data_IF_017132277750
#
_entry.id   IF_017132277750
#
_cell.length_a   1.000
_cell.length_b   1.000
_cell.length_c   1.000
_cell.angle_alpha   90.00
_cell.angle_beta   90.00
_cell.angle_gamma   90.00
#
_symmetry.space_group_name_H-M   'P 1'
#
loop_
_entity.id
_entity.type
_entity.pdbx_description
1 polymer ?
#
# COMPACT_ATOMS: atom_id res chain seq x y z
N UNK A 1 14.93 -12.10 -9.52
CA UNK A 1 16.03 -11.67 -10.38
C UNK A 1 16.03 -13.46 -11.56
N UNK A 2 14.81 -12.68 -12.75
CA UNK A 2 14.70 -13.48 -13.84
C UNK A 2 14.73 -12.81 -15.42
N UNK A 3 15.08 -13.60 -16.27
CA UNK A 3 15.12 -12.85 -17.50
C UNK A 3 14.26 -13.52 -18.45
N UNK A 4 13.49 -14.61 -18.00
CA UNK A 4 12.02 -15.44 -18.73
C UNK A 4 11.28 -15.29 -18.19
N UNK A 5 10.08 -15.12 -19.01
CA UNK A 5 8.25 -14.78 -18.72
C UNK A 5 8.29 -15.58 -18.12
N UNK A 6 8.22 -16.59 -18.46
CA UNK A 6 7.77 -18.11 -17.46
C UNK A 6 7.86 -18.26 -16.36
N UNK A 7 9.60 -17.70 -15.85
CA UNK A 7 10.03 -17.99 -14.42
C UNK A 7 9.41 -16.77 -13.91
N UNK A 8 9.33 -15.93 -14.48
CA UNK A 8 8.53 -14.09 -13.88
C UNK A 8 7.06 -14.91 -13.19
N UNK A 9 6.45 -15.40 -14.29
CA UNK A 9 4.98 -15.35 -14.24
C UNK A 9 5.02 -17.00 -12.46
N UNK A 10 5.66 -18.33 -12.91
CA UNK A 10 5.84 -18.83 -11.93
C UNK A 10 5.90 -18.21 -10.50
N UNK A 11 7.05 -17.47 -10.48
CA UNK A 11 7.09 -16.92 -8.82
C UNK A 11 5.97 -16.02 -8.13
N UNK A 12 5.77 -15.26 -9.49
CA UNK A 12 4.04 -14.57 -8.97
C UNK A 12 3.18 -15.32 -8.78
N UNK A 13 2.76 -16.69 -9.39
CA UNK A 13 2.03 -17.23 -8.66
C UNK A 13 2.18 -18.43 -7.29
N UNK A 14 3.57 -18.89 -7.49
CA UNK A 14 3.89 -19.32 -5.83
C UNK A 14 3.22 -18.76 -4.92
N UNK A 15 4.00 -17.18 -5.23
CA UNK A 15 3.62 -15.99 -4.19
C UNK A 15 2.24 -15.99 -3.94
N UNK A 16 1.37 -16.11 -4.98
CA UNK A 16 -0.28 -15.71 -4.60
C UNK A 16 -0.84 -16.83 -3.75
N UNK A 17 -0.33 -18.13 -4.25
CA UNK A 17 -0.77 -19.41 -3.65
C UNK A 17 -0.58 -19.40 -2.67
N UNK A 18 0.60 -19.40 -2.03
CA UNK A 18 0.92 -19.18 -0.57
C UNK A 18 0.48 -18.27 0.30
N UNK A 19 -0.27 -17.19 0.35
CA UNK A 19 -0.97 -16.35 1.13
C UNK A 19 -2.55 -17.08 1.27
N UNK A 20 -2.58 -17.76 0.02
CA UNK A 20 -4.36 -18.28 0.08
C UNK A 20 -4.95 -18.51 1.83
N UNK A 21 -3.54 -19.96 2.21
CA UNK A 21 -3.69 -20.38 3.46
C UNK A 21 -3.68 -19.45 4.94
N UNK A 22 -3.08 -18.52 4.24
CA UNK A 22 -2.86 -17.64 5.51
C UNK A 22 -3.69 -16.83 5.32
N UNK A 23 -4.66 -16.62 4.43
CA UNK A 23 -6.07 -15.63 4.97
C UNK A 23 -7.07 -16.80 5.36
N UNK A 24 -7.26 -18.03 4.97
CA UNK A 24 -8.36 -18.45 5.09
C UNK A 24 -7.83 -19.37 6.74
N UNK A 25 -6.82 -18.96 7.53
CA UNK A 25 -6.21 -19.75 8.21
C UNK A 25 -7.17 -19.81 9.73
N UNK A 26 -8.29 -18.73 9.71
CA UNK A 26 -9.44 -18.93 10.75
C UNK A 26 -10.41 -19.77 10.55
N UNK A 27 -11.09 -20.13 9.45
CA UNK A 27 -11.78 -21.15 8.85
C UNK A 27 -13.01 -20.75 9.44
N UNK A 28 -12.94 -19.23 9.37
CA UNK A 28 -14.33 -18.15 9.37
C UNK A 28 -15.59 -17.83 8.02
N UNK A 29 -16.56 -17.66 7.26
CA UNK A 29 -17.04 -17.48 6.67
C UNK A 29 -16.52 -16.08 5.91
N UNK A 30 -16.30 -15.27 6.48
CA UNK A 30 -15.72 -14.07 5.64
C UNK A 30 -14.02 -14.55 5.27
N UNK A 31 -13.12 -15.05 5.87
CA UNK A 31 -11.88 -15.54 5.71
C UNK A 31 -11.59 -16.20 4.36
N UNK A 32 -12.94 -17.37 4.08
CA UNK A 32 -12.93 -18.21 3.12
C UNK A 32 -13.29 -17.29 2.33
N UNK A 33 -14.51 -16.23 2.13
CA UNK A 33 -14.98 -15.74 1.06
C UNK A 33 -13.71 -14.50 0.51
N UNK A 34 -13.15 -14.11 1.66
CA UNK A 34 -11.49 -13.42 1.07
C UNK A 34 -10.67 -13.75 0.39
N UNK A 35 -10.52 -15.20 1.05
CA UNK A 35 -9.60 -15.58 0.04
C UNK A 35 -9.94 -16.47 -1.56
N UNK A 36 -11.10 -16.85 -1.34
CA UNK A 36 -11.42 -17.24 -2.54
C UNK A 36 -11.68 -15.75 -3.89
N UNK A 37 -12.19 -14.26 -3.21
CA UNK A 37 -11.86 -13.51 -4.17
C UNK A 37 -10.92 -12.75 -4.60
N UNK A 38 -9.69 -13.14 -3.60
CA UNK A 38 -8.29 -13.07 -3.70
C UNK A 38 -7.81 -13.68 -5.19
N UNK A 39 -8.00 -15.53 -4.76
CA UNK A 39 -7.53 -15.90 -5.59
C UNK A 39 -8.18 -15.96 -7.20
N UNK A 40 -9.20 -15.44 -7.29
CA UNK A 40 -9.75 -15.36 -8.80
C UNK A 40 -9.43 -14.11 -9.15
N UNK A 41 -9.29 -12.89 -8.68
CA UNK A 41 -8.78 -11.60 -9.00
C UNK A 41 -7.35 -11.99 -9.82
N UNK A 42 -6.31 -12.29 -8.58
CA UNK A 42 -5.06 -12.68 -8.86
C UNK A 42 -4.83 -13.86 -10.15
N UNK A 43 -5.78 -14.91 -9.71
CA UNK A 43 -5.60 -15.74 -11.10
C UNK A 43 -5.70 -15.27 -12.45
N UNK A 44 -6.57 -14.30 -12.71
CA UNK A 44 -7.16 -13.35 -14.10
C UNK A 44 -5.64 -12.96 -14.04
N UNK A 45 -5.35 -12.24 -13.13
CA UNK A 45 -3.84 -10.63 -13.52
C UNK A 45 -2.80 -11.95 -13.90
N UNK A 46 -2.96 -13.14 -13.49
CA UNK A 46 -1.58 -14.05 -13.98
C UNK A 46 -1.91 -14.39 -15.00
N UNK A 47 -2.74 -15.11 -15.60
CA UNK A 47 -3.55 -15.26 -16.76
C UNK A 47 -3.24 -14.35 -17.98
N UNK A 48 -3.17 -13.04 -17.40
CA UNK A 48 -3.38 -11.75 -18.49
C UNK A 48 -1.62 -11.23 -18.02
N UNK A 49 -0.95 -11.91 -17.53
CA UNK A 49 0.05 -11.39 -17.61
C UNK A 49 0.76 -12.36 -18.44
N UNK A 50 0.53 -14.46 -18.64
CA UNK A 50 1.01 -14.79 -19.37
C UNK A 50 0.92 -14.86 -21.21
N UNK A 51 -0.81 -13.97 -21.21
CA UNK A 51 -1.05 -13.60 -22.22
C UNK A 51 -0.35 -12.82 -23.05
N UNK A 52 -0.37 -11.38 -21.67
CA UNK A 52 0.85 -10.61 -22.45
C UNK A 52 2.11 -10.67 -22.88
N UNK A 53 2.94 -12.15 -22.16
CA UNK A 53 4.54 -12.26 -22.22
C UNK A 53 3.97 -13.55 -24.07
N UNK A 54 3.20 -14.48 -24.28
CA UNK A 54 2.84 -15.19 -25.29
C UNK A 54 2.77 -14.68 -26.36
N UNK A 55 1.78 -13.47 -26.30
CA UNK A 55 1.56 -12.36 -28.00
C UNK A 55 2.67 -11.44 -28.05
N UNK A 56 3.75 -11.23 -26.68
CA UNK A 56 4.89 -10.21 -27.27
C UNK A 56 5.89 -11.78 -28.18
N UNK A 57 5.64 -12.74 -27.61
CA UNK A 57 7.04 -14.12 -27.71
C UNK A 57 6.40 -13.91 -29.10
N UNK A 58 5.04 -14.22 -29.73
CA UNK A 58 4.95 -14.70 -30.79
C UNK A 58 5.23 -13.83 -31.66
N UNK A 59 5.32 -12.28 -31.66
CA UNK A 59 5.54 -11.58 -32.59
C UNK A 59 7.74 -11.03 -32.91
N UNK A 60 7.74 -11.07 -31.53
CA UNK A 60 9.56 -11.11 -31.40
C UNK A 60 10.14 -11.85 -31.23
N UNK A 61 9.45 -13.28 -31.45
CA UNK A 61 10.38 -14.62 -31.12
C UNK A 61 11.60 -14.58 -29.99
N UNK A 62 11.32 -13.96 -28.90
CA UNK A 62 12.11 -13.59 -27.70
C UNK A 62 11.22 -14.05 -26.23
N UNK A 63 11.51 -14.14 -25.45
CA UNK A 63 10.92 -14.43 -24.08
C UNK A 63 11.88 -13.37 -23.26
N UNK A 64 12.28 -12.49 -23.12
CA UNK A 64 13.09 -11.66 -22.10
C UNK A 64 12.01 -11.23 -21.88
N UNK A 65 12.08 -10.85 -20.42
CA UNK A 65 11.29 -9.67 -19.74
C UNK A 65 11.66 -8.32 -20.19
N UNK A 66 12.39 -7.73 -20.42
CA UNK A 66 13.23 -6.30 -21.10
C UNK A 66 12.39 -5.91 -22.44
N UNK A 67 12.42 -7.07 -23.39
CA UNK A 67 11.96 -7.04 -24.61
C UNK A 67 10.99 -7.19 -25.28
N UNK A 68 10.19 -6.03 -24.89
CA UNK A 68 8.74 -5.74 -25.22
C UNK A 68 8.61 -5.32 -25.94
N UNK A 69 7.87 -4.89 -27.05
CA UNK A 69 7.81 -4.48 -28.63
C UNK A 69 6.40 -4.12 -28.87
N UNK A 70 5.62 -5.10 -28.55
CA UNK A 70 3.86 -5.21 -29.12
C UNK A 70 2.74 -4.34 -28.03
N UNK A 71 2.37 -3.27 -28.81
CA UNK A 71 1.49 -2.64 -28.19
C UNK A 71 0.34 -2.78 -27.46
N UNK A 72 -0.23 -4.15 -28.55
CA UNK A 72 -1.76 -4.92 -27.20
C UNK A 72 -0.99 -5.58 -25.64
N UNK A 73 0.33 -6.13 -26.03
CA UNK A 73 1.12 -6.78 -24.75
C UNK A 73 1.85 -5.84 -24.06
N UNK A 74 1.90 -4.37 -24.29
CA UNK A 74 2.12 -3.79 -23.01
C UNK A 74 0.81 -3.43 -22.57
N UNK A 75 -0.04 -2.60 -23.04
CA UNK A 75 -1.93 -2.61 -22.31
C UNK A 75 -1.97 -3.92 -21.51
N UNK A 76 -2.33 -5.27 -21.82
CA UNK A 76 -2.52 -6.26 -21.56
C UNK A 76 -1.77 -6.52 -19.68
N UNK A 77 -0.28 -6.02 -19.99
CA UNK A 77 0.75 -5.60 -18.62
C UNK A 77 0.50 -4.77 -18.13
N UNK A 78 0.38 -3.94 -18.69
CA UNK A 78 0.01 -2.67 -17.51
C UNK A 78 -1.44 -2.94 -16.43
N UNK A 79 -2.06 -3.31 -17.64
CA UNK A 79 -3.46 -4.13 -16.57
C UNK A 79 -3.58 -5.09 -15.56
N UNK A 80 -2.34 -5.78 -16.15
CA UNK A 80 -2.63 -7.08 -15.50
C UNK A 80 -1.41 -6.62 -13.97
N UNK A 81 -0.67 -6.15 -13.93
CA UNK A 81 -0.01 -5.35 -13.28
C UNK A 81 -0.59 -4.92 -12.08
N UNK A 82 -1.88 -3.75 -13.05
CA UNK A 82 -2.65 -3.02 -12.42
C UNK A 82 -3.65 -3.76 -11.15
N UNK A 83 -4.21 -4.89 -11.87
CA UNK A 83 -4.97 -6.01 -10.90
C UNK A 83 -4.29 -6.73 -9.88
N UNK A 84 -2.88 -7.01 -9.98
CA UNK A 84 -2.12 -7.61 -8.93
C UNK A 84 -1.71 -6.97 -7.66
N UNK A 85 -1.22 -5.57 -8.09
CA UNK A 85 -1.06 -3.89 -6.89
C UNK A 85 -2.59 -3.87 -6.78
N UNK A 86 -3.52 -3.98 -7.02
CA UNK A 86 -5.20 -3.51 -6.83
C UNK A 86 -5.15 -2.23 -7.21
N UNK A 87 -4.91 -1.81 -8.10
CA UNK A 87 -5.13 -0.29 -8.43
C UNK A 87 -6.37 0.16 -8.94
N UNK A 88 -6.71 1.31 -8.77
CA UNK A 88 -8.33 1.85 -9.49
C UNK A 88 -8.13 1.57 -11.48
N UNK A 89 -9.39 0.62 -11.93
CA UNK A 89 -10.39 0.66 -11.23
C UNK A 89 -10.77 -0.65 -10.77
N UNK A 90 -9.51 -1.47 -10.83
CA UNK A 90 -9.73 -2.86 -10.03
C UNK A 90 -8.86 -3.12 -8.61
N UNK A 91 -9.11 -2.48 -8.04
CA UNK A 91 -9.18 -1.82 -6.61
C UNK A 91 -10.41 -2.41 -5.34
N UNK A 92 -11.85 -2.62 -5.79
CA UNK A 92 -12.32 -3.36 -4.88
C UNK A 92 -12.04 -4.42 -4.20
N UNK A 93 -11.00 -5.08 -4.56
CA UNK A 93 -10.91 -6.30 -4.25
C UNK A 93 -10.25 -6.09 -2.49
N UNK A 94 -9.47 -5.31 -3.04
CA UNK A 94 -8.40 -4.83 -1.26
C UNK A 94 -9.23 -4.98 -0.24
N UNK A 95 -10.11 -3.76 -0.51
CA UNK A 95 -10.61 -3.51 0.60
C UNK A 95 -11.63 -4.51 1.33
N UNK A 96 -11.86 -5.79 0.75
CA UNK A 96 -12.97 -6.86 0.95
C UNK A 96 -12.30 -7.72 1.62
N UNK A 97 -10.78 -7.94 1.15
CA UNK A 97 -9.52 -9.25 1.53
C UNK A 97 -9.54 -8.63 2.56
N UNK A 98 -9.13 -7.49 2.97
CA UNK A 98 -8.84 -6.75 4.27
C UNK A 98 -9.61 -7.13 5.23
N UNK A 99 -10.56 -6.74 4.97
CA UNK A 99 -11.83 -6.80 5.97
C UNK A 99 -11.62 -8.20 6.41
N UNK A 100 -11.88 -9.35 5.77
CA UNK A 100 -12.03 -10.73 5.71
C UNK A 100 -10.74 -11.44 6.32
N UNK A 101 -9.64 -10.52 6.48
CA UNK A 101 -8.14 -11.15 6.76
C UNK A 101 -7.94 -10.43 8.21
N UNK A 102 -6.88 -11.67 8.69
CA UNK A 102 -6.34 -10.86 10.32
C UNK A 102 -5.56 -9.59 9.91
N UNK A 103 -5.20 -8.76 11.00
CA UNK A 103 -4.11 -7.55 10.96
C UNK A 103 -3.25 -8.15 10.33
N UNK A 104 -2.13 -9.34 10.50
CA UNK A 104 -1.07 -9.63 10.21
C UNK A 104 -1.25 -10.41 9.20
N UNK A 105 -2.18 -10.85 8.51
CA UNK A 105 -2.48 -10.90 7.45
C UNK A 105 -2.30 -9.56 6.15
N UNK A 106 -3.17 -9.11 6.76
CA UNK A 106 -3.40 -7.71 6.34
C UNK A 106 -1.96 -6.65 5.89
N UNK A 107 -1.20 -7.00 6.77
CA UNK A 107 0.46 -6.47 6.85
C UNK A 107 1.08 -6.84 5.73
N UNK A 108 0.70 -8.41 5.53
CA UNK A 108 1.70 -9.13 4.58
C UNK A 108 1.28 -8.67 2.92
N UNK A 109 -0.05 -8.72 3.24
CA UNK A 109 -0.52 -8.23 1.90
C UNK A 109 -0.33 -6.55 1.50
N UNK A 110 -0.42 -5.44 2.27
CA UNK A 110 -0.21 -4.54 1.80
C UNK A 110 1.54 -4.11 1.41
N UNK A 111 2.04 -4.82 2.54
CA UNK A 111 3.83 -4.80 2.41
C UNK A 111 4.12 -5.76 1.67
N UNK A 112 4.18 -6.96 2.12
CA UNK A 112 5.17 -8.38 1.14
C UNK A 112 4.24 -8.18 -0.34
N UNK A 113 3.39 -8.55 -0.27
CA UNK A 113 2.64 -9.01 -1.63
C UNK A 113 2.85 -8.14 -2.84
N UNK A 114 3.12 -6.18 -2.76
CA UNK A 114 3.42 -5.46 -3.67
C UNK A 114 4.78 -5.64 -4.42
N UNK A 115 6.06 -6.32 -3.62
CA UNK A 115 7.06 -6.19 -4.07
C UNK A 115 7.19 -6.97 -4.97
N UNK A 116 6.73 -7.67 -5.46
CA UNK A 116 7.01 -8.59 -6.62
C UNK A 116 6.47 -7.86 -7.92
N UNK A 117 4.91 -7.56 -7.84
CA UNK A 117 4.82 -6.77 -8.79
C UNK A 117 5.52 -5.27 -9.48
N UNK A 118 5.81 -4.76 -8.42
CA UNK A 118 6.83 -3.64 -8.29
C UNK A 118 7.59 -3.91 -8.98
N UNK A 119 8.89 -5.07 -8.68
CA UNK A 119 9.88 -4.93 -9.19
C UNK A 119 9.32 -5.29 -10.66
N UNK A 120 8.63 -6.71 -11.17
CA UNK A 120 8.58 -6.57 -12.59
C UNK A 120 7.94 -5.37 -12.99
N UNK A 121 7.22 -4.00 -12.76
CA UNK A 121 6.71 -3.30 -12.89
C UNK A 121 8.39 -2.38 -13.30
N UNK A 122 9.29 -2.10 -12.71
CA UNK A 122 10.26 -1.74 -12.42
C UNK A 122 11.35 -2.06 -13.84
N UNK A 123 11.21 -3.72 -13.68
CA UNK A 123 12.26 -3.74 -15.31
C UNK A 123 11.24 -3.37 -16.51
N UNK A 124 9.99 -3.51 -16.70
CA UNK A 124 9.09 -3.25 -17.96
C UNK A 124 8.71 -1.53 -17.84
N UNK A 125 9.14 -0.69 -17.09
CA UNK A 125 9.39 0.41 -16.92
C UNK A 125 9.42 1.38 -18.74
N UNK A 126 10.49 0.63 -19.13
CA UNK A 126 10.96 1.23 -20.43
C UNK A 126 10.04 1.39 -21.71
N UNK A 127 9.23 -0.02 -21.74
CA UNK A 127 8.16 -0.38 -23.14
C UNK A 127 6.69 0.15 -22.14
N UNK A 128 6.80 0.09 -21.22
CA UNK A 128 4.93 0.46 -21.03
C UNK A 128 4.56 2.23 -21.38
N UNK A 129 3.21 2.17 -21.78
CA UNK A 129 2.70 3.12 -22.19
C UNK A 129 2.35 4.15 -20.62
N UNK A 130 3.51 5.58 -20.84
CA UNK A 130 3.42 6.57 -19.65
C UNK A 130 2.07 6.74 -19.20
N UNK A 131 1.38 7.17 -20.68
CA UNK A 131 -0.09 8.23 -20.97
C UNK A 131 -1.38 6.98 -19.98
N UNK A 132 -1.17 5.85 -19.74
CA UNK A 132 -2.01 4.59 -18.98
C UNK A 132 -1.30 4.87 -17.73
N UNK A 133 -0.01 4.69 -17.24
CA UNK A 133 0.31 4.53 -16.24
C UNK A 133 0.07 6.17 -15.45
N UNK A 134 -0.21 6.98 -16.19
CA UNK A 134 -0.62 8.58 -15.50
C UNK A 134 -2.12 8.24 -15.21
N UNK A 135 -3.22 7.83 -16.31
CA UNK A 135 -4.22 7.75 -15.95
C UNK A 135 -4.83 6.83 -14.91
N UNK A 136 -3.98 5.75 -14.87
CA UNK A 136 -3.98 4.86 -13.12
C UNK A 136 -3.54 5.53 -12.01
N UNK A 137 -2.29 6.18 -12.13
CA UNK A 137 -2.03 6.96 -11.13
C UNK A 137 -2.77 7.88 -10.30
N UNK A 138 -3.71 8.74 -11.10
CA UNK A 138 -4.81 9.57 -10.49
C UNK A 138 -5.83 9.17 -10.53
N UNK A 139 -6.38 7.94 -11.26
CA UNK A 139 -7.83 7.10 -10.64
C UNK A 139 -7.21 6.64 -9.19
N UNK A 140 -6.41 5.56 -9.25
CA UNK A 140 -5.54 5.17 -7.63
C UNK A 140 -6.19 6.13 -7.08
N UNK A 141 -5.69 7.70 -6.77
CA UNK A 141 -5.27 8.36 -5.89
C UNK A 141 -6.82 9.12 -5.26
N UNK A 142 -7.53 8.95 -6.81
CA UNK A 142 -9.10 9.94 -6.35
C UNK A 142 -10.08 8.69 -5.58
N UNK A 143 -9.63 7.64 -6.27
CA UNK A 143 -10.75 6.46 -5.70
C UNK A 143 -10.35 5.91 -4.51
N UNK A 144 -9.00 6.00 -3.78
CA UNK A 144 -8.02 5.77 -2.74
C UNK A 144 -8.48 6.97 -1.78
N UNK A 145 -8.13 7.88 -2.01
CA UNK A 145 -8.83 8.80 -1.20
C UNK A 145 -10.82 9.06 -0.62
N UNK A 146 -11.12 8.99 -2.27
CA UNK A 146 -12.70 9.07 -1.55
C UNK A 146 -13.27 7.98 -1.36
N UNK A 147 -13.03 6.19 -1.45
CA UNK A 147 -13.23 5.36 -0.86
C UNK A 147 -13.23 5.08 0.37
N UNK A 148 -12.26 5.99 1.39
CA UNK A 148 -11.85 6.00 2.43
C UNK A 148 -12.47 6.80 3.51
N UNK A 149 -13.11 7.97 2.47
CA UNK A 149 -13.86 8.84 3.85
C UNK A 149 -14.96 8.56 4.68
N UNK A 150 -15.94 7.50 4.36
CA UNK A 150 -17.01 6.84 5.23
C UNK A 150 -16.62 5.76 5.73
N UNK A 151 -15.26 4.95 5.89
CA UNK A 151 -15.23 3.60 6.09
C UNK A 151 -14.98 4.12 8.17
N UNK A 152 -15.14 3.08 8.94
CA UNK A 152 -15.28 2.70 10.34
C UNK A 152 -14.09 1.75 10.92
N UNK A 153 -13.73 0.82 9.65
CA UNK A 153 -12.77 0.04 9.62
C UNK A 153 -11.61 0.39 9.94
N UNK A 154 -10.53 -0.13 10.66
CA UNK A 154 -9.13 0.46 10.31
C UNK A 154 -8.56 -0.10 9.27
N UNK A 155 -8.85 -1.65 8.77
CA UNK A 155 -8.24 -2.58 7.66
C UNK A 155 -8.68 -2.09 6.72
N UNK A 156 -10.17 -1.51 6.78
CA UNK A 156 -10.87 -0.70 5.01
C UNK A 156 -9.86 0.45 5.12
N UNK A 157 -9.73 1.28 5.88
CA UNK A 157 -9.48 2.39 5.70
C UNK A 157 -7.61 2.26 5.42
N UNK A 158 -6.71 1.08 6.04
CA UNK A 158 -5.53 1.18 5.37
C UNK A 158 -5.67 0.46 4.31
N UNK A 159 -6.53 -0.25 3.91
CA UNK A 159 -6.72 -0.63 1.95
C UNK A 159 -6.61 0.29 1.20
N UNK A 160 -7.63 1.77 1.55
CA UNK A 160 -8.06 3.11 0.94
C UNK A 160 -6.77 3.69 0.62
N UNK A 161 -5.83 3.72 1.94
CA UNK A 161 -4.62 4.09 1.88
C UNK A 161 -3.77 3.85 1.57
N UNK A 162 -3.42 2.48 0.90
CA UNK A 162 -2.63 1.79 0.09
C UNK A 162 -3.06 2.10 -1.29
N UNK A 163 -4.23 2.12 -1.65
CA UNK A 163 -4.51 1.97 -3.19
C UNK A 163 -4.32 3.97 -3.88
N UNK A 164 -4.50 4.93 -2.63
CA UNK A 164 -3.86 5.90 -3.14
C UNK A 164 -2.18 6.27 -3.16
N UNK A 165 -1.58 5.73 -1.73
CA UNK A 165 -0.23 5.37 -1.98
C UNK A 165 0.16 4.78 -3.66
N UNK A 166 0.03 3.97 -3.76
CA UNK A 166 0.18 2.94 -5.45
C UNK A 166 -0.10 4.23 -6.09
N UNK A 167 -1.45 4.82 -6.10
CA UNK A 167 -1.29 5.75 -7.11
C UNK A 167 -0.46 6.79 -7.42
N UNK A 168 0.32 7.17 -6.03
CA UNK A 168 1.47 8.74 -6.03
C UNK A 168 2.81 7.10 -6.76
N UNK A 169 2.83 6.29 -6.52
CA UNK A 169 3.80 5.42 -7.44
C UNK A 169 3.67 5.45 -8.27
N UNK A 170 2.27 5.08 -8.77
CA UNK A 170 2.29 5.14 -10.23
C UNK A 170 2.60 6.24 -11.08
N UNK A 171 2.09 7.39 -10.72
CA UNK A 171 2.71 9.07 -11.57
C UNK A 171 3.98 8.97 -11.29
N UNK A 172 4.57 8.90 -10.83
CA UNK A 172 6.26 9.08 -10.87
C UNK A 172 6.87 7.88 -12.09
N UNK A 173 6.34 6.51 -11.72
CA UNK A 173 6.78 5.53 -12.69
C UNK A 173 7.44 5.82 -13.82
N UNK A 174 6.92 6.13 -14.59
CA UNK A 174 7.37 6.75 -16.13
C UNK A 174 8.36 7.82 -16.05
N UNK A 175 8.64 8.38 -15.08
CA UNK A 175 9.27 9.69 -15.30
C UNK A 175 10.92 9.31 -14.50
N UNK A 176 10.83 8.88 -12.79
CA UNK A 176 11.86 8.33 -12.44
C UNK A 176 11.58 7.73 -11.25
N UNK A 177 12.46 6.40 -12.14
CA UNK A 177 12.27 5.23 -11.37
C UNK A 177 13.04 5.25 -9.70
N UNK A 178 13.83 6.21 -9.80
CA UNK A 178 14.51 6.25 -8.41
C UNK A 178 13.34 6.93 -7.42
N UNK A 179 12.78 7.94 -7.23
CA UNK A 179 11.69 8.48 -6.60
C UNK A 179 10.86 7.84 -6.39
N UNK A 180 10.10 6.86 -7.45
CA UNK A 180 9.24 5.66 -7.22
C UNK A 180 10.17 4.65 -6.16
N UNK A 181 11.30 4.08 -6.48
CA UNK A 181 11.86 3.04 -5.52
C UNK A 181 11.75 3.99 -4.10
N UNK A 182 12.12 5.32 -3.69
CA UNK A 182 12.12 5.64 -2.38
C UNK A 182 10.59 6.28 -2.22
N UNK A 183 9.91 6.69 -2.39
CA UNK A 183 8.49 6.28 -2.57
C UNK A 183 7.72 5.30 -1.68
N UNK A 184 8.24 3.61 -2.27
CA UNK A 184 7.99 2.30 -2.19
C UNK A 184 8.66 1.68 -0.54
N UNK A 185 9.93 1.94 -0.07
CA UNK A 185 10.51 1.94 0.39
C UNK A 185 10.16 2.51 2.22
N UNK A 186 9.56 3.91 1.48
CA UNK A 186 8.84 4.61 2.70
C UNK A 186 7.58 4.30 3.05
N UNK A 187 6.72 3.79 1.95
CA UNK A 187 5.35 3.46 2.12
C UNK A 187 5.66 1.91 2.74
N UNK A 188 6.47 1.55 2.93
CA UNK A 188 6.68 -0.26 3.42
C UNK A 188 6.73 0.24 4.65
N UNK A 189 7.94 1.40 5.19
CA UNK A 189 8.07 1.30 6.48
C UNK A 189 6.79 1.93 7.18
N UNK A 190 6.19 2.76 6.91
CA UNK A 190 5.80 3.73 7.55
C UNK A 190 4.07 2.17 7.83
N UNK A 191 3.89 1.83 6.54
CA UNK A 191 2.63 0.94 6.74
C UNK A 191 2.81 -0.27 7.91
N UNK A 192 3.87 -1.24 7.77
CA UNK A 192 4.51 -1.76 8.68
C UNK A 192 4.55 -1.07 9.80
N UNK A 193 4.99 -0.03 10.56
CA UNK A 193 5.11 0.77 11.42
C UNK A 193 3.61 0.62 11.90
N UNK A 194 2.93 1.37 11.45
CA UNK A 194 1.30 1.19 11.68
C UNK A 194 0.46 -0.16 11.71
N UNK A 195 0.86 -0.95 11.13
CA UNK A 195 0.14 -2.38 11.38
C UNK A 195 0.71 -3.08 12.74
N UNK A 196 1.59 -2.85 12.88
CA UNK A 196 2.47 -3.57 14.15
C UNK A 196 1.77 -2.93 15.50
N UNK A 197 1.83 -2.02 15.00
CA UNK A 197 0.89 -0.49 16.26
C UNK A 197 -0.27 -1.02 16.66
N UNK A 198 -1.02 -1.17 15.69
CA UNK A 198 -2.51 -2.02 15.52
C UNK A 198 -2.79 -3.39 16.27
N UNK A 199 -1.82 -4.33 16.04
CA UNK A 199 -1.61 -5.82 16.12
C UNK A 199 -1.54 -5.57 18.15
N UNK A 200 -0.75 -4.61 18.45
CA UNK A 200 -0.43 -4.48 19.60
C UNK A 200 -2.01 -4.23 20.48
N UNK A 201 -1.79 -3.32 20.43
CA UNK A 201 -3.41 -2.50 20.30
C UNK A 201 -4.53 -3.09 19.96
N UNK A 202 -4.53 -4.20 19.29
CA UNK A 202 -5.77 -5.02 19.10
C UNK A 202 -6.91 -4.21 18.24
N UNK A 203 -6.55 -2.91 18.08
CA UNK A 203 -7.71 -2.05 17.19
C UNK A 203 -8.26 -2.61 16.05
N UNK A 204 -9.67 -2.66 15.83
CA UNK A 204 -10.59 -2.92 15.06
C UNK A 204 -11.06 -1.61 13.93
N UNK A 205 -11.35 -1.47 14.90
CA UNK A 205 -12.74 0.05 14.67
C UNK A 205 -11.67 1.15 15.44
N UNK A 206 -12.27 2.56 14.35
CA UNK A 206 -12.02 3.59 14.76
C UNK A 206 -12.47 3.87 16.37
N UNK A 207 -13.48 3.06 16.77
CA UNK A 207 -13.91 3.27 18.61
C UNK A 207 -13.05 3.02 19.02
N UNK A 208 -12.16 1.63 18.93
CA UNK A 208 -11.48 0.41 19.35
C UNK A 208 -10.08 1.61 19.75
N UNK A 209 -9.77 2.48 18.75
CA UNK A 209 -8.82 3.22 18.44
C UNK A 209 -8.67 4.59 19.60
N UNK A 210 -10.14 5.05 19.53
CA UNK A 210 -10.21 6.27 20.68
C UNK A 210 -10.50 5.76 22.11
N UNK A 211 -10.57 4.11 22.31
CA UNK A 211 -10.44 3.58 24.14
C UNK A 211 -9.18 3.19 23.94
N UNK A 212 -7.79 3.05 23.04
CA UNK A 212 -6.99 2.52 23.62
C UNK A 212 -5.63 3.55 24.20
N UNK A 213 -5.94 4.88 24.76
CA UNK A 213 -5.18 5.77 25.27
C UNK A 213 -5.34 5.21 26.55
N UNK A 214 -6.33 4.70 27.18
CA UNK A 214 -6.61 4.30 28.26
C UNK A 214 -5.42 3.02 28.38
N UNK A 215 -4.91 2.15 27.85
CA UNK A 215 -4.55 0.38 27.30
C UNK A 215 -2.82 1.30 27.32
N UNK A 216 -2.58 1.92 26.58
CA UNK A 216 -1.37 2.51 26.25
C UNK A 216 -0.91 3.31 25.07
N UNK A 217 -0.79 4.57 26.61
CA UNK A 217 -0.84 6.18 25.59
C UNK A 217 0.67 6.17 24.45
N UNK A 218 1.78 5.33 24.95
CA UNK A 218 3.01 5.86 24.05
C UNK A 218 2.39 5.23 22.52
N UNK A 219 1.46 3.92 22.73
CA UNK A 219 1.57 3.33 21.30
C UNK A 219 0.39 3.94 20.77
N UNK A 220 -0.30 4.75 21.68
CA UNK A 220 -1.61 6.23 20.74
C UNK A 220 -0.91 6.85 19.70
N UNK A 221 0.09 7.42 20.47
CA UNK A 221 0.78 8.77 19.94
C UNK A 221 1.37 7.81 18.93
N UNK A 222 2.34 7.25 18.68
CA UNK A 222 3.17 6.19 17.46
C UNK A 222 2.41 6.04 16.60
N UNK A 223 0.84 5.49 16.62
CA UNK A 223 0.06 5.61 15.75
C UNK A 223 -0.38 6.79 15.37
N UNK A 224 -1.32 8.01 15.85
CA UNK A 224 -1.38 9.16 15.61
C UNK A 224 -0.36 9.95 14.39
N UNK A 225 1.40 9.69 15.32
CA UNK A 225 2.12 10.55 14.27
C UNK A 225 2.61 9.90 12.87
N UNK A 226 2.61 7.94 12.87
CA UNK A 226 2.41 7.28 11.93
C UNK A 226 1.75 7.64 10.84
N UNK A 227 -0.12 7.83 11.28
CA UNK A 227 -0.81 8.28 10.00
C UNK A 227 -0.68 9.56 9.59
N UNK A 228 -0.21 10.82 10.99
CA UNK A 228 0.20 12.07 10.13
C UNK A 228 1.08 12.13 8.94
N UNK A 229 2.42 11.24 9.02
CA UNK A 229 3.05 11.00 8.40
C UNK A 229 2.88 10.38 6.75
N UNK A 230 2.33 9.50 6.96
CA UNK A 230 1.26 8.60 5.67
C UNK A 230 0.79 9.95 5.30
N UNK A 231 0.30 10.98 5.97
CA UNK A 231 -0.34 11.69 5.11
C UNK A 231 0.59 13.13 4.30
N UNK A 232 1.82 13.10 5.28
CA UNK A 232 2.71 13.95 4.45
C UNK A 232 3.14 15.03 4.89
N UNK A 233 2.60 15.38 6.51
CA UNK A 233 2.68 16.69 6.71
C UNK A 233 4.12 16.56 6.77
N UNK A 234 4.47 17.76 6.61
CA UNK A 234 6.00 18.76 6.32
C UNK A 234 7.10 18.31 7.22
N UNK A 235 6.82 18.30 8.77
CA UNK A 235 7.27 17.87 9.45
C UNK A 235 8.31 16.17 9.34
N UNK A 236 7.38 15.18 8.57
CA UNK A 236 7.74 14.36 9.15
C UNK A 236 8.29 13.34 7.43
N UNK A 237 8.42 12.29 7.12
CA UNK A 237 8.84 11.41 6.65
C UNK A 237 8.42 11.51 5.04
N UNK A 238 6.63 10.91 5.20
CA UNK A 238 6.21 10.79 4.34
C UNK A 238 5.69 12.16 3.42
N UNK A 239 6.17 13.44 3.50
CA UNK A 239 5.84 14.53 3.13
C UNK A 239 7.03 14.62 1.89
N UNK A 240 8.18 14.24 1.55
CA UNK A 240 9.24 13.87 0.92
C UNK A 240 8.98 13.24 -0.17
N UNK A 241 8.46 11.80 -0.19
CA UNK A 241 8.06 11.55 -1.99
C UNK A 241 7.16 12.22 -2.35
N UNK A 242 6.09 12.41 -1.51
CA UNK A 242 4.84 13.39 -1.90
C UNK A 242 5.51 14.88 -3.20
N UNK A 243 6.10 15.59 -2.01
CA UNK A 243 6.55 16.85 -2.68
C UNK A 243 7.85 16.79 -3.82
N UNK A 244 8.69 15.36 -4.06
CA UNK A 244 9.67 15.08 -5.15
C UNK A 244 8.63 14.64 -6.25
N UNK A 245 7.59 14.10 -5.97
CA UNK A 245 6.84 13.85 -6.91
C UNK A 245 6.21 14.86 -8.23
N UNK A 246 5.69 15.76 -6.95
CA UNK A 246 4.99 17.06 -7.55
C UNK A 246 5.84 18.21 -8.16
N UNK A 247 7.32 17.90 -7.63
CA UNK A 247 8.33 18.72 -8.80
C UNK A 247 8.62 18.24 -9.60
N UNK A 248 8.87 16.83 -9.79
CA UNK A 248 9.03 16.20 -11.23
C UNK A 248 8.31 16.36 -12.24
N UNK A 249 6.50 16.56 -11.63
CA UNK A 249 5.59 16.60 -12.63
C UNK A 249 5.37 18.21 -13.14
N UNK A 250 5.73 19.00 -12.42
CA UNK A 250 5.89 20.32 -13.02
C UNK A 250 7.22 20.46 -13.75
N UNK A 251 8.38 19.54 -13.60
CA UNK A 251 9.28 20.04 -14.19
C UNK A 251 8.90 19.35 -15.55
N UNK A 252 8.43 18.09 -15.94
CA UNK A 252 7.54 17.79 -16.83
C UNK A 252 6.47 18.29 -17.97
N UNK A 253 6.46 19.47 -17.30
CA UNK A 253 5.07 20.42 -17.81
C UNK A 253 3.76 20.21 -17.53
N UNK A 254 3.78 18.87 -16.71
CA UNK A 254 2.12 18.18 -16.44
C UNK A 254 1.81 18.81 -14.74
N UNK A 255 1.90 20.41 -15.06
CA UNK A 255 0.61 20.76 -13.82
C UNK A 255 -0.35 20.53 -13.33
N UNK A 256 -1.21 20.24 -14.61
CA UNK A 256 -2.71 19.89 -14.71
C UNK A 256 -3.31 18.47 -13.73
N UNK A 257 -2.00 17.51 -14.17
CA UNK A 257 -2.02 16.27 -12.97
C UNK A 257 -1.41 16.46 -11.97
N UNK A 258 -0.25 17.33 -11.51
CA UNK A 258 0.22 17.44 -10.43
C UNK A 258 -0.97 18.24 -9.51
N UNK A 259 -2.01 19.27 -9.94
CA UNK A 259 -2.81 19.68 -9.11
C UNK A 259 -3.87 18.88 -8.33
N UNK A 260 -4.18 18.01 -9.97
CA UNK A 260 -5.40 16.39 -9.68
C UNK A 260 -4.63 15.71 -8.28
N UNK A 261 -3.62 15.50 -9.03
CA UNK A 261 -2.83 14.93 -7.46
C UNK A 261 -3.02 15.72 -5.87
N UNK A 262 -2.59 16.68 -6.10
CA UNK A 262 -2.44 17.50 -5.04
C UNK A 262 -4.01 17.35 -4.33
N UNK A 263 -5.05 17.29 -5.19
CA UNK A 263 -5.91 17.78 -4.67
C UNK A 263 -6.61 15.89 -4.14
N UNK A 264 -6.22 14.67 -4.71
CA UNK A 264 -6.39 13.68 -4.26
C UNK A 264 -5.86 13.56 -3.29
N UNK A 265 -4.61 13.98 -2.50
CA UNK A 265 -4.05 13.98 -1.24
C UNK A 265 -4.96 14.79 -0.27
N UNK A 266 -5.79 15.99 -0.55
CA UNK A 266 -6.67 16.58 0.63
C UNK A 266 -7.62 15.41 0.76
N UNK A 267 -8.05 14.66 0.23
CA UNK A 267 -9.46 13.45 0.58
C UNK A 267 -8.43 12.49 1.38
N UNK A 268 -7.35 11.90 0.89
CA UNK A 268 -6.62 11.18 2.26
C UNK A 268 -6.22 11.81 3.77
N UNK A 269 -6.18 13.36 3.85
CA UNK A 269 -5.65 13.95 4.39
C UNK A 269 -6.78 14.03 5.53
N UNK A 270 -8.66 14.30 4.79
CA UNK A 270 -9.51 13.91 5.17
C UNK A 270 -9.26 12.70 7.00
N UNK A 271 -9.78 11.82 5.84
CA UNK A 271 -9.59 10.54 6.87
C UNK A 271 -8.42 10.02 7.76
N UNK A 272 -7.26 10.52 7.35
CA UNK A 272 -6.17 10.37 8.34
C UNK A 272 -6.34 11.19 9.81
N UNK A 273 -6.73 12.65 9.38
CA UNK A 273 -7.22 13.79 10.78
C UNK A 273 -8.29 13.11 10.97
N UNK A 274 -9.34 12.64 10.73
CA UNK A 274 -10.34 11.57 11.29
C UNK A 274 -9.83 10.90 12.25
N UNK A 275 -9.16 10.06 11.84
CA UNK A 275 -8.60 9.01 12.98
C UNK A 275 -7.56 9.92 14.06
N UNK A 276 -6.55 10.65 13.60
CA UNK A 276 -5.92 11.16 14.87
C UNK A 276 -6.73 12.20 15.32
N UNK A 277 -8.18 12.73 15.21
CA UNK A 277 -8.83 13.30 16.24
C UNK A 277 -9.57 12.65 16.86
N UNK A 278 -9.86 11.56 16.58
CA UNK A 278 -10.58 10.25 17.25
C UNK A 278 -9.83 10.21 18.47
N UNK A 279 -8.63 9.56 18.38
CA UNK A 279 -8.24 9.04 19.30
C UNK A 279 -7.27 10.55 20.13
N UNK A 280 -7.55 11.69 19.73
CA UNK A 280 -6.63 12.72 20.80
C UNK A 280 -7.65 13.74 21.49
N UNK A 281 -8.92 14.02 20.55
CA UNK A 281 -9.62 14.74 21.55
C UNK A 281 -10.79 14.21 22.17
N UNK A 282 -11.20 12.70 21.59
CA UNK A 282 -12.54 12.01 21.98
C UNK A 282 -11.72 11.00 23.32
N UNK A 283 -11.28 11.33 24.13
CA UNK A 283 -10.92 10.51 25.24
C UNK A 283 -11.79 9.81 26.21
N UNK A 284 -12.37 8.76 25.64
CA UNK A 284 -13.56 7.79 26.60
C UNK A 284 -12.63 8.15 28.17
N UNK A 285 -13.88 8.08 29.09
CA UNK A 285 -13.45 7.70 30.46
C UNK A 285 -13.04 6.82 30.52
N UNK A 286 -11.74 6.47 31.63
CA UNK A 286 -10.95 5.48 31.99
C UNK A 286 -11.55 4.76 32.98
N UNK A 287 -11.85 3.24 32.53
CA UNK A 287 -12.34 2.11 33.04
C UNK A 287 -11.70 1.64 34.55
N UNK A 288 -12.30 1.01 35.33
CA UNK A 288 -12.10 0.53 36.70
C UNK A 288 -10.59 -0.83 36.62
N UNK A 289 -10.50 -1.01 35.24
CA UNK A 289 -9.27 -2.05 34.72
C UNK A 289 -8.27 -1.26 34.37
N UNK A 290 -8.11 0.03 34.34
CA UNK A 290 -7.20 0.70 34.20
C UNK A 290 -5.60 0.74 35.18
N UNK A 291 -6.81 0.83 36.40
CA UNK A 291 -5.89 0.87 37.96
C UNK A 291 -5.06 0.04 37.84
N UNK A 292 -5.53 -1.63 37.59
CA UNK A 292 -4.98 -2.63 37.58
C UNK A 292 -3.98 -2.93 36.33
N UNK A 293 -3.53 -1.91 35.56
CA UNK A 293 -2.52 -2.65 34.69
C UNK A 293 -1.42 -3.48 35.12
N UNK A 294 -0.96 -3.01 36.51
CA UNK A 294 0.15 -3.35 36.47
C UNK A 294 0.25 -5.13 37.08
N UNK A 295 -0.63 -5.81 36.75
CA UNK A 295 -1.10 -6.92 37.23
C UNK A 295 -1.23 -7.41 35.84
N UNK A 296 -1.65 -6.86 34.48
CA UNK A 296 -1.25 -7.56 33.11
C UNK A 296 -0.45 -7.12 32.28
N UNK A 297 0.59 -7.41 32.46
CA UNK A 297 1.68 -7.03 31.43
C UNK A 297 1.65 -7.76 30.53
N UNK A 298 1.09 -7.72 29.18
CA UNK A 298 1.50 -8.72 27.93
C UNK A 298 2.84 -8.70 27.60
N UNK A 299 3.19 -10.03 27.21
CA UNK A 299 4.71 -10.37 26.89
C UNK A 299 4.70 -10.55 25.29
N UNK A 300 4.48 -9.12 25.19
CA UNK A 300 4.49 -8.92 23.83
C UNK A 300 6.27 -8.11 23.59
N UNK A 301 6.58 -9.06 22.34
CA UNK A 301 8.02 -8.62 21.57
C UNK A 301 7.71 -7.22 20.74
N UNK A 302 8.55 -5.97 21.65
CA UNK A 302 8.23 -4.81 20.61
C UNK A 302 9.46 -4.51 19.85
N UNK A 303 10.50 -5.44 20.13
CA UNK A 303 11.72 -5.30 18.86
C UNK A 303 11.37 -4.87 17.60
N UNK A 304 10.57 -5.04 17.03
CA UNK A 304 10.58 -4.51 15.85
C UNK A 304 9.80 -3.36 15.33
N UNK A 305 8.99 -2.87 16.63
CA UNK A 305 8.57 -1.82 16.54
C UNK A 305 8.82 -0.31 16.68
N UNK A 306 10.19 -1.16 18.34
CA UNK A 306 11.10 0.41 18.34
C UNK A 306 12.37 0.37 17.41
N UNK A 307 12.63 -0.16 16.48
CA UNK A 307 13.28 -0.13 15.23
C UNK A 307 12.33 0.85 14.32
N UNK A 308 11.15 0.47 14.02
CA UNK A 308 10.44 1.17 12.65
C UNK A 308 9.60 2.66 13.05
N UNK A 309 9.91 2.52 14.68
CA UNK A 309 9.43 3.73 14.99
C UNK A 309 10.52 5.18 14.40
N UNK A 310 11.37 5.28 15.29
CA UNK A 310 12.23 5.90 14.72
C UNK A 310 12.69 6.17 13.48
N UNK A 311 12.50 5.33 12.34
CA UNK A 311 12.86 5.01 10.80
C UNK A 311 11.40 5.97 9.97
N UNK A 312 10.69 5.70 11.28
CA UNK A 312 9.31 6.53 10.44
C UNK A 312 8.97 7.56 10.33
N UNK A 313 9.91 8.57 11.69
CA UNK A 313 9.79 9.86 12.09
C UNK A 313 11.21 10.17 11.27
N UNK A 314 12.05 9.78 11.84
CA UNK A 314 13.27 10.57 11.47
C UNK A 314 14.13 9.90 9.91
N UNK A 315 13.96 9.92 9.15
CA UNK A 315 14.12 9.10 7.79
C UNK A 315 14.52 10.36 6.77
N UNK A 316 13.49 11.48 6.89
CA UNK A 316 13.68 12.93 5.99
C UNK A 316 15.06 13.05 6.08
N UNK A 317 16.08 13.75 7.04
CA UNK A 317 17.42 13.75 6.54
C UNK A 317 18.31 12.99 5.50
N UNK A 318 17.57 11.37 5.54
CA UNK A 318 18.92 10.31 5.12
C UNK A 318 17.92 10.34 3.60
N UNK A 319 16.74 11.39 3.32
CA UNK A 319 16.21 11.00 1.77
C UNK A 319 17.40 11.64 0.60
N UNK A 320 18.37 12.65 0.94
CA UNK A 320 18.98 12.89 -0.52
C UNK A 320 19.82 11.31 -0.27
N UNK A 321 20.62 10.72 0.80
CA UNK A 321 21.33 9.97 0.07
C UNK A 321 20.84 8.58 -0.62
N UNK A 322 19.51 8.57 -0.27
CA UNK A 322 18.42 7.67 -0.84
C UNK A 322 18.38 7.97 -2.18
N UNK A 323 18.55 9.47 -2.85
CA UNK A 323 17.98 9.35 -3.97
C UNK A 323 19.57 9.34 -5.25
N UNK A 324 20.55 9.52 -4.46
CA UNK A 324 21.97 9.09 -5.68
C UNK A 324 22.25 7.66 -5.66
#
# INVERSE_FOLDING_TARGET
SSYHWLMAWIGLEINTLAIIPIISMQHHPRSTEAATKYFLIQAAASAMILFASTTNAWYTGTWNITQMSTTPSHIMLTLALSMKLGLAPMHFXLPEILQGSTLSTALIITTWQKLAPMSLLLMTMNNLSPLILLMLGVASSMMGGWGGLNQTQMRKIMAFSSIAHLGWMMMVASIMTNIMILNLMIYLIMTSNLFMSLIMLKTKTIQDSSTSWSTSPMLTIIIMLTLLSLEGLPPLTGFMPKWLILVELKAQNLTMLATMMALASLLSLFFYLRLSYTTTLTLSPNTTQTKHKWRFKPSTTTLVLTILTPMTMFLLPLTPLMLL
#
